data_IF_961342311905
#
_entry.id   IF_961342311905
#
_cell.length_a   1.000
_cell.length_b   1.000
_cell.length_c   1.000
_cell.angle_alpha   90.00
_cell.angle_beta   90.00
_cell.angle_gamma   90.00
#
_symmetry.space_group_name_H-M   'P 1'
#
loop_
_entity.id
_entity.type
_entity.pdbx_description
1 polymer ?
#
# COMPACT_ATOMS: atom_id res chain seq x y z
N UNK A 1 -32.83 -16.09 -10.66
CA UNK A 1 -33.17 -14.77 -9.99
C UNK A 1 -32.10 -14.41 -8.37
N UNK A 2 -30.97 -14.20 -8.61
CA UNK A 2 -30.78 -13.55 -7.58
C UNK A 2 -31.19 -12.91 -6.57
N UNK A 3 -31.85 -13.64 -5.51
CA UNK A 3 -32.32 -12.47 -4.68
C UNK A 3 -31.77 -11.73 -3.53
N UNK A 4 -31.35 -10.65 -3.71
CA UNK A 4 -30.76 -9.97 -2.96
C UNK A 4 -31.50 -9.05 -2.05
N UNK A 5 -30.64 -10.01 -0.88
CA UNK A 5 -31.74 -9.48 0.79
C UNK A 5 -31.05 -8.22 0.78
N UNK A 6 -31.62 -7.15 1.57
CA UNK A 6 -31.29 -5.32 2.20
C UNK A 6 -31.11 -6.25 3.35
N UNK A 7 -29.62 -5.81 3.76
CA UNK A 7 -28.90 -6.40 5.18
C UNK A 7 -29.33 -5.06 5.23
N UNK A 8 -30.25 -4.78 6.55
CA UNK A 8 -30.30 -3.91 7.05
C UNK A 8 -29.10 -3.25 7.70
N UNK A 9 -28.45 -2.03 6.86
CA UNK A 9 -28.10 -1.14 8.49
C UNK A 9 -27.69 -0.55 9.39
N UNK A 10 -27.38 -0.59 10.50
CA UNK A 10 -27.38 -0.05 11.94
C UNK A 10 -26.81 1.50 11.60
N UNK A 11 -27.47 2.78 12.05
CA UNK A 11 -26.91 3.77 12.13
C UNK A 11 -26.54 4.37 13.74
N UNK A 12 -25.70 4.88 13.56
CA UNK A 12 -24.66 5.37 13.19
C UNK A 12 -23.59 4.07 12.77
N UNK A 13 -23.22 4.37 11.58
CA UNK A 13 -21.98 2.98 10.91
C UNK A 13 -20.72 3.53 11.91
N UNK A 14 -20.05 2.50 12.07
CA UNK A 14 -18.98 2.85 12.71
C UNK A 14 -17.92 3.29 11.27
N UNK A 15 -16.85 4.04 11.83
CA UNK A 15 -15.83 4.88 11.00
C UNK A 15 -15.03 4.28 10.17
N UNK A 16 -14.18 4.22 9.32
CA UNK A 16 -13.51 3.31 8.81
C UNK A 16 -12.67 3.61 8.74
N UNK A 17 -11.33 2.28 8.91
CA UNK A 17 -10.22 2.66 9.65
C UNK A 17 -8.95 1.61 8.72
N UNK A 18 -8.13 2.32 8.47
CA UNK A 18 -6.91 1.79 8.47
C UNK A 18 -6.60 0.47 9.27
N UNK A 19 -5.88 -0.51 8.39
CA UNK A 19 -5.11 -1.65 9.62
C UNK A 19 -4.14 -1.04 10.44
N UNK A 20 -4.30 -1.91 11.88
CA UNK A 20 -3.70 -2.01 13.15
C UNK A 20 -2.32 -2.14 12.16
N UNK A 21 -1.07 -1.31 13.12
CA UNK A 21 0.31 -1.25 12.67
C UNK A 21 0.90 -1.61 13.63
N UNK A 22 1.86 -2.85 13.84
CA UNK A 22 2.24 -2.73 14.83
C UNK A 22 3.70 -1.67 15.78
N UNK A 23 4.01 -1.39 16.50
CA UNK A 23 4.44 -0.28 17.43
C UNK A 23 6.41 -0.17 16.94
N UNK A 24 6.63 -1.91 16.51
CA UNK A 24 8.20 -1.84 16.29
C UNK A 24 8.49 -2.43 15.00
N UNK A 25 9.25 -1.64 13.93
CA UNK A 25 9.00 -1.96 12.54
C UNK A 25 9.85 -3.76 12.49
N UNK A 26 10.44 -4.05 13.60
CA UNK A 26 10.95 -5.61 13.16
C UNK A 26 9.91 -6.71 13.36
N UNK A 27 8.74 -6.38 14.14
CA UNK A 27 7.88 -7.04 13.98
C UNK A 27 7.35 -7.17 12.36
N UNK A 28 6.75 -5.84 11.99
CA UNK A 28 6.91 -6.14 10.45
C UNK A 28 7.28 -6.88 9.63
N UNK A 29 8.59 -6.86 9.75
CA UNK A 29 9.61 -7.37 9.13
C UNK A 29 9.29 -8.92 9.44
N UNK A 30 9.14 -8.81 10.34
CA UNK A 30 9.17 -10.56 10.68
C UNK A 30 8.13 -11.09 10.59
N UNK A 31 7.18 -10.60 10.22
CA UNK A 31 5.65 -11.24 10.18
C UNK A 31 5.57 -11.37 8.47
N UNK A 32 6.66 -10.90 7.26
CA UNK A 32 6.52 -11.13 6.38
C UNK A 32 8.07 -12.09 5.78
N UNK A 33 8.69 -12.70 6.82
CA UNK A 33 9.97 -13.02 6.77
C UNK A 33 9.75 -13.79 5.41
N UNK A 34 8.80 -14.70 5.41
CA UNK A 34 8.33 -16.16 4.94
C UNK A 34 7.43 -16.10 3.80
N UNK A 35 7.80 -14.65 3.43
CA UNK A 35 6.09 -14.55 2.33
C UNK A 35 7.64 -15.04 1.55
N UNK A 36 6.69 -15.93 0.66
CA UNK A 36 6.74 -16.62 -0.77
C UNK A 36 6.04 -16.17 -1.62
N UNK A 37 5.82 -15.24 -3.02
CA UNK A 37 4.97 -15.13 -4.41
C UNK A 37 4.36 -16.96 -4.61
N UNK A 38 3.72 -17.15 -4.14
CA UNK A 38 2.64 -17.78 -4.87
C UNK A 38 3.11 -18.69 -6.49
N UNK A 39 3.44 -17.30 -7.35
CA UNK A 39 3.66 -17.47 -8.82
C UNK A 39 5.08 -17.38 -9.24
N UNK A 40 5.61 -17.21 -8.26
CA UNK A 40 6.96 -17.71 -8.06
C UNK A 40 7.72 -18.98 -8.12
N UNK A 41 8.75 -19.80 -8.95
CA UNK A 41 9.33 -21.18 -8.62
C UNK A 41 10.73 -20.55 -7.72
N UNK A 42 10.40 -20.04 -6.30
CA UNK A 42 11.67 -20.77 -5.07
C UNK A 42 12.43 -19.36 -5.30
N UNK A 43 12.19 -18.04 -6.08
CA UNK A 43 12.73 -17.12 -5.73
C UNK A 43 11.98 -16.03 -4.84
N UNK A 44 12.84 -16.00 -3.20
CA UNK A 44 12.92 -15.30 -2.27
C UNK A 44 12.16 -14.01 -2.89
N UNK A 45 11.58 -13.48 -2.20
CA UNK A 45 11.03 -12.08 -1.91
C UNK A 45 10.89 -11.09 -3.20
N UNK A 46 9.50 -10.76 -3.67
CA UNK A 46 9.50 -10.04 -4.40
C UNK A 46 8.47 -8.74 -3.78
N UNK A 47 8.95 -8.19 -2.97
CA UNK A 47 8.89 -7.20 -2.08
C UNK A 47 7.56 -7.16 -1.53
N UNK A 48 7.28 -7.65 -0.30
CA UNK A 48 5.73 -8.04 0.54
C UNK A 48 5.68 -6.19 0.73
N UNK A 49 3.85 -6.46 -0.05
CA UNK A 49 3.53 -5.18 0.09
C UNK A 49 2.41 -5.13 0.95
N UNK A 50 1.49 -4.35 2.13
CA UNK A 50 0.60 -4.74 3.02
C UNK A 50 -0.64 -3.63 2.49
N UNK A 51 -1.65 -4.07 1.91
CA UNK A 51 -2.52 -2.83 1.73
C UNK A 51 -2.85 -2.26 2.87
N UNK A 52 -2.78 -1.02 3.42
CA UNK A 52 -3.32 -0.37 4.44
C UNK A 52 -4.91 -0.42 4.72
N UNK A 53 -5.66 -0.56 3.99
CA UNK A 53 -7.04 -0.60 3.90
C UNK A 53 -7.70 -1.53 4.35
N UNK A 54 -7.48 -2.84 3.88
CA UNK A 54 -7.73 -4.32 4.21
C UNK A 54 -6.32 -5.48 5.07
N UNK A 55 -5.36 -5.18 4.89
CA UNK A 55 -4.52 -5.84 5.84
C UNK A 55 -3.84 -6.53 4.92
N UNK A 56 -4.34 -7.01 3.47
CA UNK A 56 -4.02 -7.68 2.41
C UNK A 56 -2.44 -8.18 2.11
N UNK A 57 -1.50 -8.73 2.39
CA UNK A 57 -0.15 -8.57 1.54
C UNK A 57 0.35 -9.17 0.82
N UNK A 58 0.70 -8.44 -0.32
CA UNK A 58 0.84 -8.56 -2.05
C UNK A 58 2.42 -8.56 -2.21
N UNK A 59 2.32 -9.89 -3.34
CA UNK A 59 3.73 -9.32 -4.48
C UNK A 59 3.77 -8.23 -5.20
N UNK A 60 4.48 -7.11 -4.80
CA UNK A 60 4.73 -6.18 -5.30
C UNK A 60 5.80 -5.98 -6.18
N UNK A 61 5.97 -5.53 -7.24
CA UNK A 61 7.25 -5.22 -8.31
C UNK A 61 7.72 -6.90 -8.64
N UNK A 62 6.44 -7.42 -9.28
CA UNK A 62 7.29 -8.57 -10.48
C UNK A 62 6.26 -8.73 -11.28
N UNK A 63 6.69 -8.97 -12.33
CA UNK A 63 5.51 -9.68 -13.28
C UNK A 63 4.79 -11.13 -12.97
N UNK A 64 5.38 -12.05 -12.03
CA UNK A 64 4.97 -12.99 -11.41
C UNK A 64 3.04 -13.14 -11.66
N UNK A 65 2.96 -11.45 -10.63
CA UNK A 65 1.79 -11.75 -10.30
C UNK A 65 0.93 -10.82 -10.40
N UNK A 66 0.86 -10.60 -12.08
CA UNK A 66 0.18 -9.70 -13.05
C UNK A 66 -1.25 -10.58 -13.61
N UNK A 67 -2.51 -9.67 -13.18
CA UNK A 67 -3.82 -10.07 -13.76
C UNK A 67 -4.07 -9.00 -14.99
N UNK A 68 -5.58 -9.97 -15.52
CA UNK A 68 -5.86 -8.93 -16.48
C UNK A 68 -7.17 -8.57 -15.94
N UNK A 69 -6.75 -7.32 -16.10
CA UNK A 69 -8.14 -5.99 -15.35
C UNK A 69 -8.56 -5.47 -16.67
N UNK A 70 -9.62 -5.13 -17.36
CA UNK A 70 -10.16 -4.52 -18.28
C UNK A 70 -9.59 -4.74 -19.75
N UNK A 71 -8.99 -5.77 -20.04
CA UNK A 71 -8.10 -6.56 -21.31
C UNK A 71 -6.46 -5.59 -21.39
N UNK A 72 -6.32 -5.26 -20.08
CA UNK A 72 -4.55 -4.92 -19.84
C UNK A 72 -4.35 -5.98 -18.20
N UNK A 73 -2.70 -6.34 -18.42
CA UNK A 73 -2.49 -7.07 -17.67
C UNK A 73 -1.87 -6.02 -16.62
N UNK A 74 -2.20 -5.98 -14.88
CA UNK A 74 -1.82 -4.88 -14.41
C UNK A 74 -1.01 -5.88 -13.36
N UNK A 75 -0.42 -5.36 -12.57
CA UNK A 75 0.48 -5.92 -11.23
C UNK A 75 -0.70 -6.01 -10.05
N UNK A 76 -0.41 -6.69 -8.65
CA UNK A 76 -1.59 -7.12 -7.78
C UNK A 76 -1.70 -6.20 -7.27
N UNK A 77 -0.69 -4.97 -6.80
CA UNK A 77 -1.32 -3.96 -5.52
C UNK A 77 -2.30 -3.58 -6.85
N UNK A 78 -2.13 -3.08 -8.28
CA UNK A 78 -3.07 -2.13 -9.03
C UNK A 78 -4.26 -3.03 -9.05
N UNK A 79 -4.13 -4.38 -9.64
CA UNK A 79 -5.73 -5.27 -9.29
C UNK A 79 -6.32 -5.32 -8.04
N UNK A 80 -5.83 -5.62 -7.20
CA UNK A 80 -6.15 -5.46 -5.83
C UNK A 80 -7.02 -4.34 -5.33
N UNK A 81 -6.19 -2.45 -5.76
CA UNK A 81 -6.55 -1.23 -5.26
C UNK A 81 -8.18 -1.16 -5.89
N UNK A 82 -8.54 -1.55 -7.08
CA UNK A 82 -9.45 -1.79 -8.11
C UNK A 82 -10.58 -2.46 -7.20
N UNK A 83 -10.94 -3.17 -6.35
CA UNK A 83 -11.65 -3.94 -5.75
C UNK A 83 -11.89 -3.54 -4.39
N UNK A 84 -10.51 -3.20 -3.34
CA UNK A 84 -10.32 -2.77 -2.23
C UNK A 84 -10.64 -1.36 -2.09
N UNK A 85 -10.03 -0.76 -2.75
CA UNK A 85 -10.27 0.74 -2.47
C UNK A 85 -11.11 1.70 -3.57
N UNK A 86 -11.73 1.06 -4.74
CA UNK A 86 -12.29 1.80 -5.94
C UNK A 86 -11.45 2.11 -6.85
N UNK A 87 -10.15 1.48 -7.09
CA UNK A 87 -8.78 2.06 -7.70
C UNK A 87 -8.57 2.73 -7.72
N UNK A 88 -8.46 3.14 -5.87
CA UNK A 88 -7.36 4.03 -4.87
C UNK A 88 -7.01 2.99 -4.07
N UNK A 89 -5.43 3.04 -4.33
CA UNK A 89 -4.48 2.09 -2.87
C UNK A 89 -3.42 2.91 -2.01
N UNK A 90 -3.84 2.62 -1.13
CA UNK A 90 -2.45 2.54 0.45
C UNK A 90 -2.01 1.95 0.50
N UNK A 91 -1.14 1.29 0.09
CA UNK A 91 0.21 0.17 0.94
C UNK A 91 1.51 0.35 1.49
N UNK A 92 1.66 -0.27 2.18
CA UNK A 92 3.27 -0.26 2.81
C UNK A 92 3.88 -1.38 2.27
N UNK A 93 5.25 -0.90 1.75
CA UNK A 93 6.05 -1.61 1.41
C UNK A 93 6.57 -2.08 2.32
N UNK A 94 6.85 -3.58 2.70
CA UNK A 94 7.47 -3.65 3.72
C UNK A 94 9.32 -3.70 4.00
N UNK A 95 9.61 -4.39 3.25
CA UNK A 95 11.09 -4.00 2.93
C UNK A 95 11.70 -2.82 2.16
N UNK A 96 11.05 -2.35 2.05
CA UNK A 96 11.19 -0.80 1.54
C UNK A 96 11.16 0.21 2.30
N UNK A 97 10.33 -0.06 3.49
CA UNK A 97 9.93 0.88 4.11
C UNK A 97 9.76 2.42 3.58
N UNK A 98 8.53 1.98 2.85
CA UNK A 98 8.00 3.19 1.92
C UNK A 98 6.75 3.37 1.92
N UNK A 99 5.21 4.09 1.48
CA UNK A 99 4.54 3.95 1.17
C UNK A 99 3.97 3.87 -0.09
N UNK A 100 3.32 2.93 -0.67
CA UNK A 100 3.01 3.33 -2.06
C UNK A 100 1.33 3.83 -2.35
N UNK A 101 1.43 4.95 -2.72
CA UNK A 101 0.31 5.18 -3.13
C UNK A 101 -0.36 4.86 -4.60
N UNK A 102 -1.52 4.05 -4.94
CA UNK A 102 -2.17 4.66 -5.94
C UNK A 102 -3.02 4.95 -6.71
N UNK A 103 -3.47 5.51 -7.80
CA UNK A 103 -4.57 5.79 -8.11
C UNK A 103 -4.77 5.53 -9.62
N UNK A 104 -5.88 4.73 -9.96
CA UNK A 104 -6.34 3.46 -11.52
C UNK A 104 -5.40 2.61 -11.79
N UNK A 105 -4.64 3.17 -12.46
CA UNK A 105 -4.05 1.74 -13.69
C UNK A 105 -2.79 2.28 -13.54
N UNK A 106 -2.19 3.54 -14.16
CA UNK A 106 -1.25 4.27 -14.47
C UNK A 106 -0.48 5.38 -13.96
N UNK A 107 -1.30 5.31 -12.02
CA UNK A 107 -0.62 6.47 -11.72
C UNK A 107 -0.29 6.58 -10.23
N UNK A 108 0.85 6.36 -9.31
CA UNK A 108 1.19 6.09 -8.52
C UNK A 108 2.36 7.73 -7.77
N UNK A 109 2.47 7.18 -6.51
CA UNK A 109 3.75 7.91 -6.06
C UNK A 109 4.17 7.14 -4.82
N UNK A 110 5.29 7.38 -4.32
CA UNK A 110 6.07 7.08 -3.30
C UNK A 110 5.86 8.21 -2.12
N UNK A 111 5.98 7.93 -1.05
CA UNK A 111 5.58 8.76 0.20
C UNK A 111 6.62 8.08 1.40
N UNK A 112 7.07 9.31 2.49
CA UNK A 112 7.53 8.36 3.54
C UNK A 112 6.51 7.72 4.51
N UNK A 113 7.29 6.74 5.38
CA UNK A 113 5.95 5.45 5.66
C UNK A 113 6.21 6.05 7.65
N UNK A 114 4.84 5.35 8.24
CA UNK A 114 4.75 6.46 9.17
C UNK A 114 5.53 5.29 10.20
N UNK A 115 6.47 5.37 10.60
CA UNK A 115 7.87 4.83 10.82
C UNK A 115 9.01 5.85 11.03
N UNK A 116 9.74 6.17 12.17
CA UNK A 116 10.80 6.67 12.96
C UNK A 116 11.47 6.54 13.57
N UNK A 117 12.63 6.63 13.46
CA UNK A 117 13.54 6.55 14.39
C UNK A 117 13.56 7.34 15.91
N UNK A 118 14.39 7.26 16.62
CA UNK A 118 14.45 8.29 18.21
C UNK A 118 14.62 9.24 17.49
N UNK A 119 15.11 9.58 16.42
CA UNK A 119 15.41 10.95 16.50
C UNK A 119 14.11 11.69 15.30
N UNK A 120 13.33 11.30 14.95
CA UNK A 120 11.99 11.33 14.27
C UNK A 120 12.06 11.36 12.88
N UNK A 121 13.55 10.57 12.67
CA UNK A 121 13.98 10.60 10.59
C UNK A 121 12.86 9.20 10.73
N UNK A 122 13.29 9.43 9.39
CA UNK A 122 12.39 7.93 8.45
C UNK A 122 13.97 7.09 7.90
N UNK A 123 14.06 5.80 7.79
CA UNK A 123 14.98 5.25 7.09
C UNK A 123 14.04 4.54 5.53
N UNK A 124 13.77 5.14 4.69
CA UNK A 124 13.30 4.44 3.44
C UNK A 124 14.86 3.74 2.90
N UNK A 125 14.12 2.34 2.89
CA UNK A 125 15.50 1.21 2.20
C UNK A 125 15.91 0.73 3.40
N UNK A 126 15.90 0.71 4.72
CA UNK A 126 16.44 0.31 6.33
C UNK A 126 17.94 0.55 5.76
N UNK A 127 18.42 1.28 5.29
CA UNK A 127 20.13 1.39 4.94
C UNK A 127 20.68 1.78 6.29
N UNK A 128 20.43 2.61 7.16
CA UNK A 128 20.68 2.85 8.45
C UNK A 128 20.67 1.86 9.33
N UNK A 129 19.42 1.39 9.78
CA UNK A 129 19.41 0.14 10.44
C UNK A 129 19.01 0.58 12.06
N UNK A 130 19.08 1.78 11.42
CA UNK A 130 18.00 2.46 13.37
C UNK A 130 16.50 1.51 13.18
N UNK A 131 16.50 1.43 15.23
CA UNK A 131 14.98 0.72 14.94
C UNK A 131 14.38 1.86 14.66
N UNK A 132 13.03 1.50 14.29
CA UNK A 132 12.02 2.07 13.65
C UNK A 132 10.37 2.03 14.66
N UNK A 133 9.96 3.12 15.23
CA UNK A 133 9.03 2.72 15.22
C UNK A 133 7.58 3.56 15.24
N UNK A 134 6.55 3.14 15.05
CA UNK A 134 5.77 3.67 14.71
C UNK A 134 4.85 5.11 15.30
N UNK A 135 5.63 5.88 14.05
CA UNK A 135 4.62 7.29 14.41
C UNK A 135 3.19 7.49 14.47
N UNK A 136 2.43 7.64 15.71
CA UNK A 136 0.87 7.83 15.75
C UNK A 136 0.67 8.93 14.66
N UNK A 137 1.14 10.08 14.65
CA UNK A 137 0.84 11.58 14.33
C UNK A 137 0.93 11.09 12.29
N UNK A 138 1.62 10.31 11.68
CA UNK A 138 2.71 10.15 11.02
C UNK A 138 1.42 9.38 10.46
N UNK A 139 0.74 8.46 10.89
CA UNK A 139 -0.27 7.79 10.66
C UNK A 139 -1.83 8.04 10.84
N UNK A 140 -1.79 8.80 11.73
CA UNK A 140 -3.43 9.63 11.31
C UNK A 140 -3.19 10.83 10.38
N UNK A 141 -1.95 11.23 9.65
CA UNK A 141 -2.22 11.79 8.44
C UNK A 141 -2.68 10.99 7.25
N UNK A 142 -2.01 9.87 7.20
CA UNK A 142 -2.20 8.67 6.11
C UNK A 142 -4.22 8.23 6.28
N UNK A 143 -4.46 8.09 7.51
CA UNK A 143 -6.13 8.28 7.71
C UNK A 143 -6.76 9.16 7.40
N UNK A 144 -6.11 10.52 7.34
CA UNK A 144 -7.17 11.39 6.71
C UNK A 144 -7.07 11.56 5.60
N UNK A 145 -5.41 11.39 4.53
CA UNK A 145 -5.30 11.18 3.59
C UNK A 145 -6.63 9.92 2.63
N UNK A 146 -6.58 9.27 3.31
CA UNK A 146 -7.44 8.13 2.90
C UNK A 146 -9.22 8.41 3.32
N UNK A 147 -9.82 8.83 4.51
CA UNK A 147 -10.77 9.60 4.56
C UNK A 147 -11.52 10.69 3.41
N UNK A 148 -10.32 11.21 3.47
CA UNK A 148 -10.67 12.85 2.40
C UNK A 148 -10.59 12.64 1.27
N UNK A 149 -10.27 11.03 0.76
CA UNK A 149 -10.33 10.64 -0.68
C UNK A 149 -9.37 11.79 -1.57
N UNK A 150 -8.12 11.97 -0.65
CA UNK A 150 -6.82 12.70 -0.79
C UNK A 150 -5.77 12.15 -1.69
N UNK A 151 -5.65 10.81 -2.01
CA UNK A 151 -4.95 10.28 -3.12
C UNK A 151 -4.82 10.42 -4.07
N UNK A 152 -5.68 10.86 -4.61
CA UNK A 152 -5.11 10.96 -6.16
C UNK A 152 -4.42 13.01 -6.24
N UNK A 153 -4.93 13.66 -5.44
CA UNK A 153 -4.70 15.22 -5.24
C UNK A 153 -2.98 14.81 -4.76
N UNK A 154 -2.65 14.06 -3.71
CA UNK A 154 -1.33 13.75 -3.31
C UNK A 154 -0.53 12.76 -4.38
N UNK A 155 -0.55 12.21 -5.39
CA UNK A 155 -0.71 11.97 -6.58
C UNK A 155 0.07 12.90 -7.68
N UNK A 156 -0.83 13.48 -8.06
CA UNK A 156 -0.61 14.78 -9.23
C UNK A 156 0.63 15.85 -8.55
N UNK A 157 0.54 16.11 -7.17
CA UNK A 157 1.05 16.69 -6.74
C UNK A 157 2.36 16.40 -6.99
N UNK A 158 2.92 15.10 -6.19
CA UNK A 158 3.70 14.37 -6.68
C UNK A 158 5.06 14.14 -7.56
N UNK A 159 3.47 14.00 -8.78
CA UNK A 159 3.85 13.82 -10.36
C UNK A 159 4.70 15.57 -11.35
N UNK A 160 4.26 16.43 -10.45
CA UNK A 160 4.25 17.85 -10.59
C UNK A 160 5.75 18.27 -10.39
N UNK A 161 6.15 17.82 -9.09
CA UNK A 161 7.37 18.22 -8.67
C UNK A 161 8.36 17.24 -8.97
N UNK A 162 8.01 15.87 -9.39
CA UNK A 162 9.45 14.44 -9.98
C UNK A 162 8.43 13.74 -11.29
N UNK A 163 8.89 14.46 -12.22
CA UNK A 163 8.78 13.88 -13.47
C UNK A 163 9.46 12.78 -13.98
N UNK A 164 10.19 12.33 -12.78
CA UNK A 164 10.78 10.81 -13.16
C UNK A 164 9.41 9.59 -12.41
N UNK A 165 8.79 10.23 -12.16
CA UNK A 165 7.50 9.60 -11.44
C UNK A 165 6.43 9.01 -12.37
N UNK A 166 6.41 10.23 -13.56
CA UNK A 166 5.53 10.22 -15.05
C UNK A 166 5.88 9.10 -15.71
N UNK A 167 7.70 8.98 -15.99
CA UNK A 167 7.76 7.22 -16.59
C UNK A 167 7.90 6.09 -15.74
N UNK A 168 7.69 6.10 -14.50
CA UNK A 168 7.82 5.11 -13.45
C UNK A 168 6.39 4.30 -14.53
N UNK A 169 6.48 2.60 -14.66
CA UNK A 169 4.85 2.16 -14.82
C UNK A 169 4.38 1.69 -13.48
N UNK A 170 3.63 2.30 -13.45
CA UNK A 170 2.47 2.06 -11.73
C UNK A 170 1.93 0.92 -12.04
N UNK A 171 1.43 0.65 -13.31
CA UNK A 171 0.44 -1.15 -13.83
C UNK A 171 1.09 -2.04 -13.57
N UNK A 172 2.90 -2.32 -13.76
CA UNK A 172 3.10 -3.58 -13.13
C UNK A 172 3.07 -3.44 -11.74
N UNK A 173 2.89 -2.73 -10.93
CA UNK A 173 2.64 -2.83 -9.28
C UNK A 173 1.58 -3.76 -9.15
#
# INVERSE_FOLDING_TARGET
LIEFQPKLIAQPHALNHLVQLPNDYSDLINSVSQFTCPNSEGDDSRSPTMCLICGTILCSHSYCCQKELEGSMVGSCTWHSHFCGAGQGMFLRIRDCKILLLAGKTKGCYSAPPYVDEYGETDQGLIRGYPLHLCHTSYAELHRLWLRHGIPEQIAHALETSSNLAAFNWQLL
#
